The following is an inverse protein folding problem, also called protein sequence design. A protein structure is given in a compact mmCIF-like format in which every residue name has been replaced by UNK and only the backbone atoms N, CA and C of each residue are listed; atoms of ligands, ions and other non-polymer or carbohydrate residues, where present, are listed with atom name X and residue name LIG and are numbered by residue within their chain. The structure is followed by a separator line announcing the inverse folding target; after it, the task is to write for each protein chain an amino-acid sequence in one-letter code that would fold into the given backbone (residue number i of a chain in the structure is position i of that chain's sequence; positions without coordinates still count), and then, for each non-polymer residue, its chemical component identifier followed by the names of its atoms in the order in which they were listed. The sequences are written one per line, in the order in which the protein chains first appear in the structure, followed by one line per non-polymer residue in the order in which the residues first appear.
data_IF_093363594634
#
_entry.id   IF_093363594634
#
_cell.length_a   1.000
_cell.length_b   1.000
_cell.length_c   1.000
_cell.angle_alpha   90.00
_cell.angle_beta   90.00
_cell.angle_gamma   90.00
#
_symmetry.space_group_name_H-M   'P 1'
#
loop_
_entity.id
_entity.type
_entity.pdbx_description
1 polymer ?
#
# COMPACT_ATOMS: atom_id res chain seq x y z
N UNK A 1 14.44 6.25 4.67
CA UNK A 1 15.16 6.09 5.79
C UNK A 1 14.76 4.28 6.16
N UNK A 2 15.59 3.93 6.98
CA UNK A 2 15.02 2.41 7.56
C UNK A 2 14.27 2.31 8.37
N UNK A 3 13.00 1.41 7.76
CA UNK A 3 12.15 1.10 8.87
C UNK A 3 12.21 0.89 10.27
N UNK A 4 11.50 1.27 11.23
CA UNK A 4 12.18 1.00 12.75
C UNK A 4 12.30 -0.55 12.93
N UNK A 5 10.97 -1.22 12.69
CA UNK A 5 10.76 -2.62 12.88
C UNK A 5 11.87 -3.68 11.58
N UNK A 6 12.57 -2.99 10.59
CA UNK A 6 13.56 -3.52 9.68
C UNK A 6 14.42 -3.69 10.96
N UNK A 7 14.79 -2.24 11.48
CA UNK A 7 16.07 -1.63 12.40
C UNK A 7 15.92 -2.65 13.50
N UNK A 8 15.17 -3.20 14.34
CA UNK A 8 14.97 -3.62 15.50
C UNK A 8 14.94 -5.30 15.20
N UNK A 9 14.28 -5.84 14.12
CA UNK A 9 14.06 -7.27 14.14
C UNK A 9 14.55 -7.73 12.53
N UNK A 10 14.76 -6.88 12.10
CA UNK A 10 15.60 -7.48 10.71
C UNK A 10 14.64 -7.71 9.84
N UNK A 11 12.81 -7.50 10.20
CA UNK A 11 11.63 -7.83 9.48
C UNK A 11 11.15 -6.60 8.73
N UNK A 12 10.62 -7.18 7.59
CA UNK A 12 9.98 -6.27 6.40
C UNK A 12 8.55 -5.85 7.26
N UNK A 13 7.98 -4.61 7.57
CA UNK A 13 6.65 -4.97 7.31
C UNK A 13 5.76 -4.80 5.90
N UNK A 14 4.56 -4.64 6.30
CA UNK A 14 4.10 -4.23 5.15
C UNK A 14 4.01 -2.93 4.50
N UNK A 15 4.19 -1.80 4.92
CA UNK A 15 4.64 -0.61 5.10
C UNK A 15 6.40 -0.13 4.62
N UNK A 16 7.58 -1.45 5.09
CA UNK A 16 8.51 -1.25 4.20
C UNK A 16 8.60 -0.91 2.64
N UNK A 17 9.27 -0.14 2.31
CA UNK A 17 9.39 0.22 0.98
C UNK A 17 8.64 1.88 0.47
N UNK A 18 7.57 2.44 1.40
CA UNK A 18 6.18 3.01 0.58
C UNK A 18 7.26 3.80 0.77
N UNK A 19 8.04 4.55 1.67
CA UNK A 19 8.87 6.28 0.91
C UNK A 19 9.28 5.91 -0.69
N UNK A 20 9.81 4.85 -0.80
CA UNK A 20 10.66 4.72 -2.12
C UNK A 20 9.68 4.48 -3.04
N UNK A 21 8.66 3.76 -3.03
CA UNK A 21 7.82 3.62 -4.19
C UNK A 21 7.13 5.08 -4.38
N UNK A 22 6.80 6.13 -3.38
CA UNK A 22 6.23 7.50 -3.53
C UNK A 22 7.13 8.06 -4.36
N UNK A 23 8.40 7.59 -3.72
CA UNK A 23 9.17 8.81 -4.73
C UNK A 23 9.63 8.33 -6.37
N UNK A 24 9.24 7.12 -6.52
CA UNK A 24 9.54 6.80 -7.96
C UNK A 24 8.35 7.30 -8.36
N UNK A 25 7.24 6.89 -7.69
CA UNK A 25 5.81 7.31 -8.43
C UNK A 25 5.60 8.53 -8.78
N UNK A 26 6.17 9.46 -7.74
CA UNK A 26 6.62 11.17 -8.09
C UNK A 26 6.93 11.53 -9.81
N UNK A 27 8.44 10.47 -9.71
CA UNK A 27 8.98 10.78 -11.25
C UNK A 27 8.21 9.71 -12.32
N UNK A 28 7.13 9.70 -12.34
CA UNK A 28 6.37 8.24 -12.84
C UNK A 28 7.05 7.04 -13.05
N UNK A 29 8.21 6.41 -12.76
CA UNK A 29 8.04 5.72 -12.54
C UNK A 29 7.30 4.52 -11.79
N UNK A 30 6.03 4.10 -12.31
CA UNK A 30 5.10 3.14 -11.63
C UNK A 30 5.94 1.59 -11.52
N UNK A 31 6.56 1.14 -12.91
CA UNK A 31 7.47 0.18 -12.71
C UNK A 31 7.85 -0.32 -11.21
N UNK A 32 9.28 0.91 -11.14
CA UNK A 32 9.81 0.98 -9.97
C UNK A 32 9.07 0.82 -8.69
N UNK A 33 7.95 1.99 -8.61
CA UNK A 33 7.45 2.24 -7.73
C UNK A 33 6.69 0.78 -7.05
N UNK A 34 5.73 0.00 -8.08
CA UNK A 34 5.39 -1.32 -7.90
C UNK A 34 6.31 -2.09 -7.25
N UNK A 35 7.35 -2.16 -7.93
CA UNK A 35 8.79 -3.72 -6.94
C UNK A 35 9.29 -3.06 -5.53
N UNK A 36 8.84 -1.55 -5.01
CA UNK A 36 9.19 -1.57 -3.59
C UNK A 36 8.12 -1.39 -3.05
N UNK A 37 6.89 -1.50 -3.39
CA UNK A 37 5.82 -1.47 -2.63
C UNK A 37 4.35 -1.73 -3.52
N UNK A 38 3.79 -2.78 -3.94
CA UNK A 38 2.67 -3.47 -4.92
C UNK A 38 1.55 -3.34 -4.22
N UNK A 39 1.33 -3.22 -2.62
CA UNK A 39 0.57 -2.86 -2.05
C UNK A 39 -0.07 -1.39 -2.07
N UNK A 40 0.82 -0.42 -1.82
CA UNK A 40 0.91 0.87 -1.77
C UNK A 40 0.37 1.46 -3.40
N UNK A 41 0.78 0.23 -4.74
CA UNK A 41 0.53 1.02 -5.78
C UNK A 41 -0.92 1.04 -6.27
N UNK A 42 -1.35 -0.92 -5.94
CA UNK A 42 -3.00 -1.15 -5.86
C UNK A 42 -3.80 -0.19 -4.85
N UNK A 43 -3.38 0.43 -3.58
CA UNK A 43 -4.21 1.46 -3.02
C UNK A 43 -4.65 2.53 -3.30
N UNK A 44 -3.45 3.13 -4.38
CA UNK A 44 -3.36 4.24 -4.79
C UNK A 44 -4.93 4.52 -5.74
N UNK A 45 -5.51 3.50 -6.76
CA UNK A 45 -6.99 4.02 -7.15
C UNK A 45 -8.01 3.78 -6.13
N UNK A 46 -8.19 3.58 -5.04
CA UNK A 46 -8.73 3.33 -3.91
C UNK A 46 -8.59 4.97 -3.54
N UNK A 47 -8.04 5.28 -3.07
CA UNK A 47 -7.47 6.66 -2.66
C UNK A 47 -8.19 7.24 -3.51
N UNK A 48 -7.79 7.69 -4.81
CA UNK A 48 -7.97 8.26 -5.86
C UNK A 48 -9.60 8.64 -6.02
N UNK A 49 -10.23 7.49 -5.65
CA UNK A 49 -11.64 7.50 -5.98
C UNK A 49 -12.45 8.07 -5.07
N UNK A 50 -11.90 7.68 -3.35
CA UNK A 50 -12.41 8.15 -2.15
C UNK A 50 -11.96 10.18 -2.31
N UNK A 51 -10.98 10.19 -2.45
CA UNK A 51 -10.59 11.73 -3.34
C UNK A 51 -11.67 12.51 -4.30
N UNK A 52 -12.15 11.98 -5.56
CA UNK A 52 -13.08 12.07 -6.03
C UNK A 52 -14.29 12.49 -5.72
N UNK A 53 -15.13 11.22 -4.80
CA UNK A 53 -16.43 11.32 -4.35
C UNK A 53 -16.76 12.23 -3.42
N UNK A 54 -15.18 12.24 -2.61
CA UNK A 54 -14.89 13.32 -1.11
C UNK A 54 -15.26 14.84 -2.75
N UNK A 55 -14.46 15.18 -3.34
CA UNK A 55 -14.51 16.40 -3.99
C UNK A 55 -15.66 16.57 -4.45
N UNK A 56 -16.62 15.83 -5.06
CA UNK A 56 -18.03 15.87 -5.54
C UNK A 56 -18.92 16.24 -4.82
N UNK A 57 -18.86 15.33 -3.64
CA UNK A 57 -19.65 15.91 -2.55
C UNK A 57 -19.59 17.25 -2.21
N UNK A 58 -17.96 17.86 -1.78
CA UNK A 58 -18.26 19.40 -1.85
C UNK A 58 -18.40 20.26 -3.12
N UNK A 59 -18.37 19.95 -3.83
CA UNK A 59 -18.72 20.58 -5.28
C UNK A 59 -19.87 20.83 -5.53
N UNK A 60 -20.99 19.77 -5.19
CA UNK A 60 -22.30 19.25 -5.58
C UNK A 60 -23.74 19.34 -4.41
N UNK A 61 -22.83 19.57 -3.19
CA UNK A 61 -23.29 19.55 -1.89
C UNK A 61 -24.19 17.63 -1.60
N UNK A 62 -23.35 16.83 -2.26
CA UNK A 62 -24.18 15.48 -1.98
C UNK A 62 -23.28 14.96 -1.43
N UNK A 63 -23.86 14.19 -0.53
CA UNK A 63 -23.54 13.17 0.75
C UNK A 63 -23.50 11.18 0.17
N UNK A 64 -22.47 11.41 -0.82
CA UNK A 64 -21.77 9.93 -1.42
C UNK A 64 -20.95 9.75 -0.62
N UNK A 65 -21.11 8.36 0.19
CA UNK A 65 -20.06 7.71 0.99
C UNK A 65 -20.08 6.62 0.01
N UNK A 66 -18.26 6.18 0.48
CA UNK A 66 -17.79 5.04 0.12
C UNK A 66 -17.58 4.34 0.59
N UNK A 67 -18.56 3.57 0.32
CA UNK A 67 -19.35 2.17 1.18
C UNK A 67 -18.38 1.51 1.55
N UNK A 68 -17.06 1.07 0.66
CA UNK A 68 -16.33 0.24 0.47
C UNK A 68 -15.05 0.57 1.97
N UNK A 69 -14.98 1.78 2.15
CA UNK A 69 -13.88 1.98 3.30
C UNK A 69 -14.88 1.93 4.29
N UNK A 70 -15.92 1.67 4.39
CA UNK A 70 -17.16 2.00 5.81
C UNK A 70 -17.35 0.18 6.07
N UNK A 71 -16.94 -0.68 5.25
CA UNK A 71 -16.99 -2.11 5.96
C UNK A 71 -15.96 -2.89 6.59
N UNK A 72 -16.75 -3.08 7.24
CA UNK A 72 -15.56 -4.20 8.42
C UNK A 72 -15.21 -5.05 7.26
N UNK A 73 -15.65 -5.99 6.68
CA UNK A 73 -14.97 -6.74 5.86
C UNK A 73 -13.85 -6.34 5.22
N UNK A 74 -14.43 -5.16 4.36
CA UNK A 74 -12.90 -4.36 3.57
C UNK A 74 -11.62 -4.20 4.50
N UNK A 75 -12.34 -3.70 5.66
CA UNK A 75 -10.78 -3.39 6.49
C UNK A 75 -10.49 -4.95 7.25
N UNK A 76 -10.96 -5.39 7.15
CA UNK A 76 -10.86 -6.83 8.27
C UNK A 76 -9.79 -7.85 6.78
N UNK A 77 -10.24 -7.59 5.77
CA UNK A 77 -9.59 -8.06 4.22
C UNK A 77 -8.32 -7.42 3.98
N UNK A 78 -8.43 -5.89 4.22
CA UNK A 78 -7.07 -5.27 3.75
C UNK A 78 -5.56 -5.93 4.77
N UNK A 79 -6.31 -5.67 5.82
CA UNK A 79 -5.23 -6.05 6.86
C UNK A 79 -4.53 -7.02 7.34
N UNK A 80 -5.65 -7.88 6.57
CA UNK A 80 -5.38 -9.73 6.45
C UNK A 80 -4.50 -10.10 5.27
N UNK A 81 -4.44 -9.06 4.13
CA UNK A 81 -3.86 -9.29 2.93
C UNK A 81 -2.22 -8.55 3.56
N UNK A 82 -2.99 -7.71 4.07
CA UNK A 82 -1.32 -6.83 4.42
C UNK A 82 -0.25 -7.97 5.62
N UNK A 83 -0.82 -8.19 6.41
CA UNK A 83 0.26 -9.00 7.10
C UNK A 83 0.13 -10.29 6.35
N UNK A 84 -0.60 -11.21 5.54
CA UNK A 84 0.25 -11.90 5.31
C UNK A 84 1.35 -11.62 4.35
N UNK A 85 0.80 -10.74 3.30
CA UNK A 85 2.37 -9.85 2.69
C UNK A 85 3.50 -9.61 3.64
N UNK A 86 3.24 -9.27 4.60
CA UNK A 86 4.27 -9.10 5.64
C UNK A 86 5.05 -10.34 6.21
N UNK A 87 4.47 -11.42 6.06
CA UNK A 87 5.10 -12.68 6.41
C UNK A 87 5.47 -13.14 5.30
N UNK A 88 5.04 -13.29 4.10
CA UNK A 88 5.35 -13.51 2.81
C UNK A 88 6.79 -12.96 2.28
N UNK A 89 6.96 -11.27 2.60
CA UNK A 89 7.89 -11.19 2.12
C UNK A 89 9.58 -11.35 3.06
N UNK A 90 9.28 -11.76 4.09
CA UNK A 90 10.24 -12.34 5.20
C UNK A 90 10.95 -13.76 4.65
N UNK A 91 10.03 -14.88 3.92
CA UNK A 91 10.67 -15.66 3.23
C UNK A 91 11.32 -15.75 2.37
N UNK A 92 12.40 -16.18 2.69
CA UNK A 92 14.27 -16.03 2.06
C UNK A 92 13.93 -17.16 0.45
N UNK A 93 12.66 -17.96 0.23
CA UNK A 93 12.75 -18.94 -0.34
C UNK A 93 11.98 -17.99 -1.78
N UNK A 94 12.57 -18.72 -3.31
CA UNK A 94 11.81 -18.15 -4.38
C UNK A 94 10.56 -18.76 -4.64
N UNK A 95 8.91 -18.26 -4.99
CA UNK A 95 9.62 -16.70 -5.51
C UNK A 95 9.14 -15.32 -4.65
N UNK A 96 9.37 -15.92 -3.29
CA UNK A 96 8.68 -14.87 -2.02
C UNK A 96 9.79 -13.46 -2.21
N UNK A 97 11.12 -14.37 -2.40
CA UNK A 97 12.54 -12.95 -2.30
C UNK A 97 12.21 -11.91 -3.38
N UNK A 98 11.01 -11.93 -4.03
CA UNK A 98 11.06 -10.66 -5.54
C UNK A 98 10.54 -9.54 -4.32
N UNK A 99 9.52 -10.15 -3.68
CA UNK A 99 8.62 -9.15 -2.46
C UNK A 99 9.27 -8.43 -1.43
N UNK A 100 10.65 -8.69 -1.44
CA UNK A 100 11.34 -7.91 -0.45
C UNK A 100 11.74 -6.26 -1.04
N UNK A 101 11.89 -5.42 -0.60
CA UNK A 101 12.45 -4.15 -1.35
C UNK A 101 13.65 -4.32 -1.79
N UNK A 102 14.22 -3.71 -3.15
CA UNK A 102 15.79 -3.99 -3.81
C UNK A 102 16.43 -2.98 -2.91
N UNK A 103 17.85 -3.21 -2.33
CA UNK A 103 18.64 -2.24 -1.63
C UNK A 103 18.63 -1.41 -1.87
#
# INVERSE_FOLDING_TARGET
MPCPLKYTTDLYCAGCGSQRAIHHLMHFEIFAAFRYNPILILSIPLLIYALIVEYLNFAFGTKHRVKLFYSNVFIVVYFGIAIVYSVLRNIPEEPFKYLAPLN
#
